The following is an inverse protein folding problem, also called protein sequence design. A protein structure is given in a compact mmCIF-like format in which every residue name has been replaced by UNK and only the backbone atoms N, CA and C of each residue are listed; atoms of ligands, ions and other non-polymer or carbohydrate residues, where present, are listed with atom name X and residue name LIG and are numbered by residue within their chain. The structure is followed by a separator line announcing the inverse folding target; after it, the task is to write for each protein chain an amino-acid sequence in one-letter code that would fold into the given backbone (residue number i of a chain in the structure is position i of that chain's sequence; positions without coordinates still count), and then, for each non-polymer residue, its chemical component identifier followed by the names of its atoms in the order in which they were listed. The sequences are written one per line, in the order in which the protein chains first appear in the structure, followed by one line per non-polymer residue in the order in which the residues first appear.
data_IF_939677445140
#
_entry.id   IF_939677445140
#
_cell.length_a   1.000
_cell.length_b   1.000
_cell.length_c   1.000
_cell.angle_alpha   90.00
_cell.angle_beta   90.00
_cell.angle_gamma   90.00
#
_symmetry.space_group_name_H-M   'P 1'
#
loop_
_entity.id
_entity.type
_entity.pdbx_description
1 polymer ?
#
# COMPACT_ATOMS: atom_id res chain seq x y z
N UNK A 1 4.10 -1.59 -35.33
CA UNK A 1 3.42 -2.98 -35.88
C UNK A 1 2.58 -2.21 -36.51
N UNK A 2 2.17 -3.49 -38.15
CA UNK A 2 0.86 -2.97 -38.71
C UNK A 2 -0.49 -3.02 -37.91
N UNK A 3 -1.28 -2.17 -38.57
CA UNK A 3 -2.09 -1.62 -37.43
C UNK A 3 -3.85 -2.62 -38.10
N UNK A 4 -3.64 -3.56 -38.96
CA UNK A 4 -4.40 -4.60 -39.25
C UNK A 4 -4.27 -6.05 -38.17
N UNK A 5 -3.50 -5.94 -37.16
CA UNK A 5 -3.62 -7.23 -36.41
C UNK A 5 -4.73 -6.80 -34.77
N UNK A 6 -4.61 -5.76 -34.73
CA UNK A 6 -5.42 -5.29 -33.38
C UNK A 6 -6.90 -5.51 -33.43
N UNK A 7 -7.55 -6.23 -34.42
CA UNK A 7 -8.67 -7.66 -34.28
C UNK A 7 -9.07 -8.92 -34.19
N UNK A 8 -7.51 -9.46 -34.20
CA UNK A 8 -7.48 -11.16 -33.96
C UNK A 8 -7.07 -11.61 -32.61
N UNK A 9 -6.82 -10.77 -31.87
CA UNK A 9 -6.68 -11.25 -30.20
C UNK A 9 -7.76 -12.14 -29.81
N UNK A 10 -8.50 -12.54 -30.21
CA UNK A 10 -10.15 -13.06 -29.79
C UNK A 10 -10.21 -14.18 -30.32
N UNK A 11 -9.58 -15.24 -30.99
CA UNK A 11 -9.56 -16.33 -31.13
C UNK A 11 -8.63 -17.36 -30.61
N UNK A 12 -8.43 -17.31 -29.28
CA UNK A 12 -7.54 -18.04 -28.56
C UNK A 12 -8.55 -19.09 -28.25
N UNK A 13 -7.20 -20.71 -28.23
CA UNK A 13 -8.58 -21.81 -27.84
C UNK A 13 -8.56 -21.49 -26.00
N UNK A 14 -9.51 -22.00 -25.39
CA UNK A 14 -9.70 -22.08 -23.85
C UNK A 14 -9.64 -22.77 -23.71
N UNK A 15 -8.45 -24.18 -23.44
CA UNK A 15 -7.69 -25.28 -23.49
C UNK A 15 -6.53 -24.19 -23.47
N UNK A 16 -5.81 -24.48 -24.46
CA UNK A 16 -4.61 -24.03 -24.42
C UNK A 16 -4.34 -22.45 -23.58
N UNK A 17 -5.14 -21.48 -23.52
CA UNK A 17 -5.34 -20.35 -22.59
C UNK A 17 -5.13 -20.96 -21.31
N UNK A 18 -5.53 -21.97 -20.63
CA UNK A 18 -5.81 -22.69 -19.29
C UNK A 18 -4.43 -23.37 -19.17
N UNK A 19 -4.00 -23.48 -20.26
CA UNK A 19 -2.67 -24.77 -19.25
C UNK A 19 -1.60 -23.78 -19.96
N UNK A 20 -1.71 -22.69 -20.20
CA UNK A 20 -1.07 -21.53 -20.21
C UNK A 20 -0.36 -21.02 -18.78
N UNK A 21 -1.86 -20.30 -18.62
CA UNK A 21 -2.05 -19.52 -17.42
C UNK A 21 -1.27 -19.86 -15.85
N UNK A 22 -1.61 -21.34 -16.24
CA UNK A 22 -1.09 -22.53 -14.99
C UNK A 22 0.88 -22.44 -15.23
N UNK A 23 0.53 -22.76 -16.08
CA UNK A 23 2.28 -22.77 -16.76
C UNK A 23 2.88 -21.39 -16.79
N UNK A 24 2.46 -19.93 -16.58
CA UNK A 24 2.53 -18.92 -16.26
C UNK A 24 2.87 -18.31 -14.82
N UNK A 25 1.88 -19.44 -14.26
CA UNK A 25 2.09 -19.01 -12.73
C UNK A 25 2.96 -19.42 -12.29
N UNK A 26 3.54 -20.75 -12.24
CA UNK A 26 4.69 -21.25 -11.53
C UNK A 26 5.94 -20.51 -12.39
N UNK A 27 5.95 -20.01 -13.39
CA UNK A 27 7.17 -18.93 -14.17
C UNK A 27 6.79 -17.93 -13.67
N UNK A 28 6.26 -17.55 -13.11
CA UNK A 28 6.11 -16.46 -12.03
C UNK A 28 6.77 -16.06 -10.72
N UNK A 29 6.27 -17.15 -10.14
CA UNK A 29 6.64 -17.11 -8.48
C UNK A 29 8.51 -17.40 -8.59
N UNK A 30 8.95 -17.73 -10.16
CA UNK A 30 10.26 -17.64 -10.22
C UNK A 30 11.01 -16.72 -10.87
N UNK A 31 10.47 -15.90 -11.35
CA UNK A 31 10.42 -14.42 -11.51
C UNK A 31 10.59 -13.14 -11.05
N UNK A 32 9.84 -13.24 -9.65
CA UNK A 32 9.62 -12.79 -8.58
C UNK A 32 10.84 -13.18 -7.55
N UNK A 33 11.05 -14.28 -7.23
CA UNK A 33 12.04 -14.66 -6.67
C UNK A 33 13.41 -14.43 -6.97
N UNK A 34 13.72 -15.16 -8.30
CA UNK A 34 15.20 -14.39 -9.03
C UNK A 34 15.26 -12.71 -8.99
N UNK A 35 14.15 -12.03 -9.71
CA UNK A 35 14.27 -10.51 -9.00
C UNK A 35 14.44 -9.90 -8.39
N UNK A 36 13.97 -10.93 -6.84
CA UNK A 36 14.22 -10.51 -5.35
C UNK A 36 15.99 -10.58 -4.91
N UNK A 37 16.59 -11.78 -5.39
CA UNK A 37 17.85 -12.21 -5.53
C UNK A 37 18.45 -11.06 -6.34
N UNK A 38 18.51 -10.81 -7.47
CA UNK A 38 19.09 -9.34 -8.55
C UNK A 38 19.11 -7.67 -7.59
N UNK A 39 17.43 -7.52 -6.93
CA UNK A 39 17.44 -6.61 -5.88
C UNK A 39 18.55 -6.43 -5.08
N UNK A 40 18.66 -7.55 -4.39
CA UNK A 40 20.18 -7.95 -3.06
C UNK A 40 21.55 -8.17 -3.69
N UNK A 41 21.54 -8.43 -4.81
CA UNK A 41 22.96 -8.99 -5.70
C UNK A 41 22.75 -9.05 -7.31
N UNK A 42 22.87 -7.50 -7.46
CA UNK A 42 22.64 -7.38 -9.03
C UNK A 42 23.52 -7.82 -10.13
N UNK A 43 24.91 -8.44 -9.89
CA UNK A 43 25.89 -9.21 -10.14
C UNK A 43 25.47 -10.88 -10.37
N UNK A 44 24.61 -11.30 -9.71
CA UNK A 44 24.20 -12.62 -9.35
C UNK A 44 23.49 -13.22 -10.60
N UNK A 45 24.71 -14.26 -11.40
CA UNK A 45 24.59 -14.49 -12.71
C UNK A 45 24.33 -15.97 -12.78
N UNK A 46 23.85 -16.50 -11.48
CA UNK A 46 22.68 -17.69 -11.66
C UNK A 46 21.04 -17.21 -11.78
N UNK A 47 20.57 -16.31 -10.64
CA UNK A 47 19.75 -15.59 -10.54
C UNK A 47 19.07 -14.92 -12.00
N UNK A 48 19.88 -14.04 -12.48
CA UNK A 48 19.94 -13.86 -13.88
C UNK A 48 19.72 -14.15 -15.09
N UNK A 49 20.68 -15.45 -14.70
CA UNK A 49 20.14 -16.60 -16.00
C UNK A 49 19.07 -17.72 -15.64
N UNK A 50 18.26 -17.62 -14.43
CA UNK A 50 17.47 -18.48 -14.65
C UNK A 50 16.42 -17.31 -14.61
N UNK A 51 15.95 -16.07 -14.31
CA UNK A 51 14.94 -15.56 -15.30
C UNK A 51 15.13 -15.13 -16.31
N UNK A 52 16.35 -15.04 -17.06
CA UNK A 52 16.16 -15.41 -18.47
C UNK A 52 15.64 -16.06 -18.88
N UNK A 53 15.22 -17.34 -18.59
CA UNK A 53 15.23 -18.61 -18.97
C UNK A 53 13.55 -18.95 -18.86
N UNK A 54 12.98 -18.25 -17.44
CA UNK A 54 11.74 -18.38 -16.89
C UNK A 54 11.05 -17.45 -17.68
N UNK A 55 11.09 -16.21 -18.16
CA UNK A 55 10.71 -15.40 -19.41
C UNK A 55 10.83 -15.84 -20.86
N UNK A 56 12.09 -16.67 -21.01
CA UNK A 56 12.16 -17.64 -22.42
C UNK A 56 11.61 -18.66 -22.53
N UNK A 57 11.06 -19.34 -21.14
CA UNK A 57 10.01 -20.66 -21.62
C UNK A 57 8.59 -19.94 -21.60
N UNK A 58 8.06 -18.90 -20.67
CA UNK A 58 6.79 -18.16 -21.02
C UNK A 58 6.35 -17.91 -22.27
N UNK A 59 7.21 -16.98 -22.45
CA UNK A 59 7.42 -17.08 -24.59
C UNK A 59 6.85 -18.18 -25.15
N UNK A 60 8.10 -19.39 -25.20
CA UNK A 60 7.93 -20.49 -25.72
C UNK A 60 6.34 -21.14 -25.73
N UNK A 61 6.25 -21.17 -24.16
CA UNK A 61 4.65 -21.72 -23.96
C UNK A 61 2.93 -20.69 -24.91
N UNK A 62 3.60 -19.44 -24.73
CA UNK A 62 2.59 -18.81 -25.03
C UNK A 62 2.32 -19.12 -26.57
N UNK A 63 3.48 -19.02 -27.45
CA UNK A 63 3.79 -18.94 -28.75
C UNK A 63 3.35 -20.73 -29.20
N UNK A 64 3.47 -21.51 -28.24
CA UNK A 64 2.89 -23.15 -28.47
C UNK A 64 1.47 -22.93 -28.22
N UNK A 65 0.72 -22.18 -27.81
CA UNK A 65 -0.78 -22.31 -26.99
C UNK A 65 -1.21 -21.10 -27.97
N UNK A 66 -0.88 -20.60 -29.24
CA UNK A 66 -1.14 -19.31 -30.09
C UNK A 66 -1.37 -18.06 -29.69
N UNK A 67 -0.96 -17.82 -28.55
CA UNK A 67 -1.30 -16.77 -27.36
C UNK A 67 -0.45 -16.09 -27.81
N UNK A 68 -0.65 -15.28 -29.14
CA UNK A 68 0.61 -14.12 -29.86
C UNK A 68 0.46 -12.79 -28.96
N UNK A 69 -0.68 -12.80 -28.15
CA UNK A 69 -0.41 -11.22 -27.67
C UNK A 69 0.98 -11.75 -26.04
N UNK A 70 0.86 -12.61 -25.42
CA UNK A 70 1.61 -13.04 -24.53
C UNK A 70 2.99 -12.78 -25.30
N UNK A 71 3.37 -13.35 -26.41
CA UNK A 71 4.87 -13.74 -27.23
C UNK A 71 4.79 -12.06 -27.51
N UNK A 72 4.05 -11.53 -28.03
CA UNK A 72 4.41 -9.44 -28.44
C UNK A 72 4.81 -8.89 -26.62
N UNK A 73 3.88 -9.13 -25.88
CA UNK A 73 4.23 -8.78 -24.42
C UNK A 73 5.34 -9.08 -23.88
N UNK A 74 6.14 -10.31 -23.78
CA UNK A 74 7.43 -10.82 -23.19
C UNK A 74 8.49 -10.36 -23.85
N UNK A 75 8.57 -10.50 -25.92
CA UNK A 75 9.57 -10.13 -26.38
C UNK A 75 10.26 -9.10 -26.41
N UNK A 76 9.91 -7.77 -25.62
CA UNK A 76 10.74 -7.07 -25.58
C UNK A 76 11.34 -6.62 -24.41
N UNK A 77 11.10 -7.53 -23.44
CA UNK A 77 11.41 -8.09 -21.96
C UNK A 77 12.70 -8.69 -21.96
N UNK A 78 12.63 -10.23 -22.94
CA UNK A 78 13.84 -10.74 -23.14
C UNK A 78 15.08 -9.90 -23.58
N UNK A 79 14.67 -9.27 -24.24
CA UNK A 79 15.50 -8.17 -25.14
C UNK A 79 16.19 -7.01 -24.27
N UNK A 80 15.51 -6.06 -23.67
CA UNK A 80 16.02 -5.65 -22.44
C UNK A 80 16.71 -6.76 -21.20
N UNK A 81 16.46 -7.42 -21.00
CA UNK A 81 17.27 -8.18 -20.29
C UNK A 81 18.72 -9.06 -20.90
N UNK A 82 18.75 -8.70 -22.37
CA UNK A 82 19.61 -9.49 -22.64
C UNK A 82 20.66 -8.72 -22.71
N UNK A 83 20.43 -7.27 -23.05
CA UNK A 83 21.51 -6.18 -22.59
C UNK A 83 22.56 -6.56 -21.34
N UNK A 84 21.04 -6.29 -20.27
CA UNK A 84 21.98 -6.69 -18.93
C UNK A 84 22.68 -7.99 -18.47
N UNK A 85 22.48 -9.16 -19.36
CA UNK A 85 23.24 -10.25 -19.77
C UNK A 85 24.48 -9.75 -20.08
N UNK A 86 24.70 -9.35 -21.23
CA UNK A 86 25.61 -8.62 -21.82
C UNK A 86 26.36 -8.05 -21.10
N UNK A 87 26.10 -7.31 -19.55
CA UNK A 87 26.53 -6.51 -19.02
C UNK A 87 27.05 -5.01 -19.64
N UNK A 88 25.70 -4.71 -20.93
CA UNK A 88 25.56 -2.91 -21.48
C UNK A 88 24.83 -2.22 -20.43
N UNK A 89 24.30 -3.11 -19.74
CA UNK A 89 22.85 -2.20 -18.77
C UNK A 89 23.59 -3.13 -17.43
N UNK A 90 22.73 -1.90 -16.26
CA UNK A 90 23.01 -2.87 -15.17
C UNK A 90 21.64 -3.16 -14.19
N UNK A 91 21.45 -4.13 -13.83
CA UNK A 91 20.12 -4.81 -13.18
C UNK A 91 19.82 -3.70 -12.01
N UNK A 92 18.67 -2.56 -12.97
CA UNK A 92 18.52 -1.39 -11.15
C UNK A 92 16.88 -1.77 -10.28
N UNK A 93 16.74 -1.22 -9.40
CA UNK A 93 15.59 -1.18 -9.05
C UNK A 93 14.47 -0.97 -9.80
N UNK A 94 14.68 -0.27 -10.41
CA UNK A 94 13.55 0.55 -11.62
C UNK A 94 13.27 -0.31 -12.77
N UNK A 95 14.65 -1.16 -13.19
CA UNK A 95 14.55 -2.40 -13.86
C UNK A 95 13.62 -3.32 -13.26
N UNK A 96 13.90 -4.16 -12.05
CA UNK A 96 13.25 -4.70 -11.03
C UNK A 96 11.66 -4.19 -11.49
N UNK A 97 11.46 -3.05 -10.98
CA UNK A 97 10.19 -2.80 -10.52
C UNK A 97 9.61 -2.83 -12.01
N UNK A 98 9.96 -2.66 -13.02
CA UNK A 98 9.33 -2.56 -14.61
C UNK A 98 9.27 -4.32 -15.28
N UNK A 99 10.12 -4.70 -14.82
CA UNK A 99 9.95 -6.45 -14.85
C UNK A 99 8.87 -7.03 -14.10
N UNK A 100 8.19 -6.55 -12.94
CA UNK A 100 7.76 -7.12 -12.01
C UNK A 100 6.06 -6.28 -12.80
N UNK A 101 5.96 -5.08 -12.76
CA UNK A 101 5.09 -4.44 -13.24
C UNK A 101 4.46 -5.13 -14.89
N UNK A 102 5.60 -5.54 -15.38
CA UNK A 102 5.06 -6.46 -17.01
C UNK A 102 4.70 -7.76 -17.28
N UNK A 103 5.15 -8.38 -15.85
CA UNK A 103 4.64 -9.64 -15.84
C UNK A 103 3.34 -9.55 -15.00
N UNK A 104 2.98 -8.82 -14.36
CA UNK A 104 1.81 -8.01 -13.67
C UNK A 104 0.65 -8.31 -14.57
N UNK A 105 0.92 -7.38 -15.54
CA UNK A 105 0.26 -6.67 -16.72
C UNK A 105 0.20 -7.85 -18.13
N UNK A 106 1.14 -9.14 -17.71
CA UNK A 106 0.85 -10.39 -18.65
C UNK A 106 -0.35 -11.30 -17.95
N UNK A 107 0.02 -11.23 -16.74
CA UNK A 107 -1.28 -12.08 -15.89
C UNK A 107 -2.71 -11.45 -15.68
N UNK A 108 -2.73 -9.81 -15.83
CA UNK A 108 -3.91 -9.11 -15.93
C UNK A 108 -4.37 -9.47 -17.44
N UNK A 109 -3.98 -9.37 -18.20
CA UNK A 109 -3.83 -9.72 -19.97
C UNK A 109 -4.51 -11.22 -20.04
N UNK A 110 -3.78 -12.41 -19.67
CA UNK A 110 -4.65 -13.46 -19.42
C UNK A 110 -5.72 -13.64 -19.12
N UNK A 111 -6.06 -13.29 -17.60
CA UNK A 111 -6.82 -13.81 -16.77
C UNK A 111 -8.26 -12.96 -17.04
N UNK A 112 -8.21 -11.84 -17.77
CA UNK A 112 -9.10 -11.28 -18.69
C UNK A 112 -9.47 -12.40 -19.98
N UNK A 113 -8.64 -12.74 -20.55
CA UNK A 113 -8.89 -13.40 -21.85
C UNK A 113 -10.13 -14.27 -21.29
N UNK A 114 -8.85 -15.20 -20.16
CA UNK A 114 -9.68 -16.77 -19.57
C UNK A 114 -11.38 -16.37 -19.17
N UNK A 115 -11.42 -15.20 -18.62
CA UNK A 115 -12.59 -14.69 -18.88
C UNK A 115 -13.73 -14.31 -19.67
N UNK A 116 -13.16 -14.51 -20.51
CA UNK A 116 -14.14 -13.53 -21.62
C UNK A 116 -14.19 -12.35 -22.16
N UNK A 117 -12.99 -11.62 -21.38
CA UNK A 117 -12.83 -9.89 -21.64
C UNK A 117 -12.00 -9.74 -22.38
N UNK A 118 -12.56 -8.46 -22.89
CA UNK A 118 -11.64 -7.79 -24.21
C UNK A 118 -10.58 -6.94 -23.29
N UNK A 119 -9.60 -7.45 -24.18
CA UNK A 119 -7.81 -6.46 -22.93
C UNK A 119 -7.63 -5.07 -23.71
N UNK A 120 -8.18 -4.60 -24.90
CA UNK A 120 -8.24 -3.23 -25.40
C UNK A 120 -7.54 -2.22 -23.97
N UNK A 121 -8.49 -1.99 -23.09
CA UNK A 121 -8.69 -1.27 -22.18
C UNK A 121 -6.85 -1.19 -21.36
N UNK A 122 -6.12 -2.59 -21.61
CA UNK A 122 -4.94 -2.96 -20.90
C UNK A 122 -3.75 -1.76 -21.86
N UNK A 123 -3.90 -1.12 -22.54
CA UNK A 123 -3.03 -0.62 -23.90
C UNK A 123 -2.17 -1.01 -24.15
N UNK A 124 -2.12 -2.65 -24.78
CA UNK A 124 -0.89 -3.73 -24.48
C UNK A 124 -0.16 -3.24 -25.43
N UNK A 125 -0.45 -2.33 -27.18
CA UNK A 125 0.63 -2.02 -27.94
C UNK A 125 0.99 -1.12 -27.75
N UNK A 126 0.50 0.02 -26.36
CA UNK A 126 1.87 1.23 -26.07
C UNK A 126 2.86 0.62 -24.96
N UNK A 127 1.94 -0.39 -24.24
CA UNK A 127 3.21 -1.26 -23.68
C UNK A 127 4.40 -1.48 -24.31
N UNK A 128 3.95 -2.35 -25.06
CA UNK A 128 4.50 -3.15 -26.26
C UNK A 128 6.17 -1.98 -26.82
N UNK A 129 5.38 -0.88 -27.82
CA UNK A 129 6.17 -0.14 -28.24
C UNK A 129 6.91 1.10 -27.17
N UNK A 130 6.05 1.39 -25.92
CA UNK A 130 7.42 1.56 -25.06
C UNK A 130 8.71 0.96 -24.64
N UNK A 131 8.61 -0.35 -24.41
CA UNK A 131 9.82 -1.04 -23.74
C UNK A 131 10.90 -1.49 -25.40
N UNK A 132 10.00 -1.67 -26.33
CA UNK A 132 10.67 -1.39 -27.74
C UNK A 132 11.63 -0.10 -27.47
N UNK A 133 11.27 1.08 -27.39
CA UNK A 133 11.87 2.04 -27.42
C UNK A 133 13.28 2.05 -26.47
N UNK A 134 12.79 1.38 -24.77
CA UNK A 134 13.74 1.30 -24.04
C UNK A 134 14.83 0.23 -24.56
N UNK A 135 14.87 -1.09 -25.06
CA UNK A 135 15.39 -1.51 -26.04
C UNK A 135 16.97 -1.08 -26.73
N UNK A 136 16.04 -0.05 -27.01
CA UNK A 136 16.96 0.99 -27.84
C UNK A 136 17.68 2.34 -27.07
N UNK A 137 17.60 2.70 -26.11
CA UNK A 137 17.81 3.85 -25.57
C UNK A 137 19.55 3.32 -24.67
N UNK A 138 19.90 4.55 -24.95
CA UNK A 138 21.61 4.92 -24.34
C UNK A 138 21.22 4.24 -22.09
N UNK A 139 22.16 3.29 -21.80
CA UNK A 139 22.31 3.40 -20.54
C UNK A 139 21.81 4.49 -19.79
N UNK A 140 22.44 5.42 -19.67
CA UNK A 140 22.13 7.07 -19.03
C UNK A 140 20.86 7.17 -19.33
N UNK A 141 20.07 6.91 -20.03
CA UNK A 141 18.93 7.18 -20.23
C UNK A 141 17.78 6.57 -19.81
N UNK A 142 17.95 5.23 -19.70
CA UNK A 142 17.24 4.25 -19.38
C UNK A 142 16.42 4.37 -18.09
N UNK A 143 16.98 4.79 -17.17
CA UNK A 143 16.28 4.70 -15.51
C UNK A 143 15.40 5.84 -15.78
N UNK A 144 15.33 6.89 -16.39
CA UNK A 144 13.99 7.94 -16.83
C UNK A 144 13.28 7.20 -17.64
N UNK A 145 13.22 6.74 -18.39
CA UNK A 145 12.66 5.81 -19.80
C UNK A 145 12.06 4.90 -18.78
N UNK A 146 12.68 3.71 -18.44
CA UNK A 146 11.60 2.76 -17.66
C UNK A 146 10.49 3.43 -16.62
N UNK A 147 10.82 4.62 -15.62
CA UNK A 147 9.92 5.58 -14.98
C UNK A 147 9.24 6.43 -15.31
N UNK A 148 9.15 6.73 -16.99
CA UNK A 148 7.77 6.88 -17.78
C UNK A 148 7.17 5.82 -18.06
N UNK A 149 7.54 4.69 -18.67
CA UNK A 149 6.94 3.35 -18.83
C UNK A 149 5.96 2.68 -17.44
N UNK A 150 6.77 2.89 -16.85
CA UNK A 150 5.85 2.52 -15.19
C UNK A 150 4.71 3.86 -15.15
N UNK A 151 5.58 5.03 -15.58
CA UNK A 151 4.16 6.15 -14.72
C UNK A 151 3.23 6.17 -15.58
N UNK A 152 3.48 5.38 -17.17
CA UNK A 152 2.21 5.69 -18.54
C UNK A 152 1.47 4.50 -18.06
N UNK A 153 1.97 3.59 -17.50
CA UNK A 153 1.26 2.04 -17.09
C UNK A 153 0.69 2.39 -15.79
N UNK A 154 1.00 2.59 -14.53
CA UNK A 154 0.29 3.12 -13.16
C UNK A 154 -0.71 4.04 -12.63
N UNK A 155 -0.42 5.38 -13.43
CA UNK A 155 -0.18 6.74 -13.51
C UNK A 155 0.05 6.91 -11.73
N UNK A 156 0.73 6.45 -11.90
CA UNK A 156 1.53 6.55 -9.88
C UNK A 156 3.05 6.18 -10.58
N UNK A 157 4.33 7.84 -9.83
CA UNK A 157 5.14 7.39 -9.47
C UNK A 157 5.21 7.31 -8.00
N UNK A 158 5.42 5.67 -7.38
CA UNK A 158 5.18 4.96 -6.74
C UNK A 158 6.09 5.35 -5.03
N UNK A 159 5.25 5.05 -4.32
CA UNK A 159 5.65 5.62 -2.73
C UNK A 159 4.83 5.43 -1.47
N UNK A 160 5.02 5.35 -0.54
CA UNK A 160 4.74 4.78 0.71
C UNK A 160 4.11 4.72 2.38
N UNK A 161 2.70 4.03 2.53
CA UNK A 161 1.55 4.33 3.56
C UNK A 161 1.60 3.95 5.18
N UNK A 162 0.10 4.18 5.78
CA UNK A 162 -0.30 3.55 7.16
C UNK A 162 -2.30 3.38 7.21
N UNK A 163 -3.18 2.93 7.94
CA UNK A 163 -4.24 3.42 8.36
C UNK A 163 -5.30 2.13 9.09
N UNK A 164 -5.72 2.15 10.30
CA UNK A 164 -7.62 2.40 10.86
C UNK A 164 -8.88 1.52 11.19
N UNK A 165 -9.86 1.99 12.39
CA UNK A 165 -10.72 1.29 13.60
C UNK A 165 -12.15 1.97 14.14
N UNK A 166 -13.51 1.55 14.47
CA UNK A 166 -14.79 1.73 14.63
C UNK A 166 -15.55 1.81 16.95
N UNK A 167 -15.92 1.20 17.47
CA UNK A 167 -16.33 1.12 19.15
C UNK A 167 -16.57 0.27 20.97
N UNK A 168 -16.63 0.90 21.64
CA UNK A 168 -16.65 -0.18 23.60
C UNK A 168 -17.02 0.75 24.67
N UNK A 169 -17.32 0.16 25.72
CA UNK A 169 -17.39 0.52 27.03
C UNK A 169 -17.06 0.68 28.45
N UNK A 170 -17.24 1.48 29.41
CA UNK A 170 -16.43 1.81 31.00
C UNK A 170 -16.41 1.28 31.93
N UNK A 171 -15.59 1.22 33.17
CA UNK A 171 -15.54 0.82 33.92
C UNK A 171 -14.54 1.65 35.08
N UNK A 172 -15.19 1.91 36.47
CA UNK A 172 -14.29 2.77 37.63
C UNK A 172 -13.07 2.84 37.94
N UNK A 173 -11.64 3.80 38.13
CA UNK A 173 -11.04 2.90 38.30
C UNK A 173 -10.32 3.22 39.93
N UNK A 174 -9.42 2.45 40.63
CA UNK A 174 -9.20 2.15 41.83
C UNK A 174 -7.85 2.47 42.45
N UNK A 175 -7.55 3.03 43.62
CA UNK A 175 -6.53 3.42 44.28
C UNK A 175 -5.11 3.48 43.48
N UNK A 176 -4.56 2.21 43.02
CA UNK A 176 -3.25 2.20 41.95
C UNK A 176 -3.53 2.33 40.39
N UNK A 177 -4.79 3.27 39.70
CA UNK A 177 -5.09 3.36 38.44
C UNK A 177 -4.12 4.45 38.06
N UNK A 178 -3.17 5.05 38.57
CA UNK A 178 -2.28 5.56 38.17
C UNK A 178 -0.91 5.44 37.56
N UNK A 179 -0.86 4.00 38.61
CA UNK A 179 0.32 3.18 38.33
C UNK A 179 -0.55 2.56 37.12
N UNK A 180 -1.00 1.11 37.20
CA UNK A 180 -1.79 0.52 36.75
C UNK A 180 -1.95 1.14 34.86
N UNK A 181 -2.58 2.60 34.67
CA UNK A 181 -2.60 2.94 33.38
C UNK A 181 -1.02 3.14 32.87
N UNK A 182 -0.11 3.51 33.51
CA UNK A 182 0.95 3.39 32.88
C UNK A 182 1.60 2.20 32.58
N UNK A 183 1.75 1.54 33.33
CA UNK A 183 2.22 -0.47 33.04
C UNK A 183 1.25 -0.87 31.58
N UNK A 184 -0.15 -0.20 31.96
CA UNK A 184 -1.21 -0.95 30.94
C UNK A 184 -0.66 0.06 29.40
N UNK A 185 -0.44 1.55 29.47
CA UNK A 185 0.27 2.34 28.18
C UNK A 185 1.32 1.97 27.69
N UNK A 186 2.61 1.33 28.86
CA UNK A 186 3.92 0.79 28.51
C UNK A 186 3.46 -0.49 27.81
N UNK A 187 2.59 -1.19 27.54
CA UNK A 187 1.99 -2.64 27.40
C UNK A 187 1.96 -1.91 25.72
N UNK A 188 0.56 -0.95 25.69
CA UNK A 188 -0.34 -0.64 24.63
C UNK A 188 1.32 -0.17 23.33
N UNK A 189 2.07 0.39 24.46
CA UNK A 189 3.33 0.73 23.17
C UNK A 189 4.19 -0.29 22.61
N UNK A 190 4.58 -1.40 24.05
CA UNK A 190 5.11 -2.32 23.19
C UNK A 190 4.41 -3.09 22.59
N UNK A 191 3.00 -3.28 22.20
CA UNK A 191 2.24 -4.24 20.98
C UNK A 191 2.30 -3.09 19.95
N UNK A 192 2.04 -2.02 19.49
CA UNK A 192 2.11 -1.12 18.61
C UNK A 192 3.99 -1.15 18.20
N UNK A 193 4.70 -0.94 18.74
CA UNK A 193 6.13 -1.17 17.84
C UNK A 193 6.27 -2.70 17.41
N UNK A 194 5.31 -4.01 17.86
CA UNK A 194 5.66 -5.10 17.53
C UNK A 194 4.97 -4.66 16.08
N UNK A 195 3.99 -4.37 16.19
CA UNK A 195 2.85 -4.21 14.79
C UNK A 195 4.11 -2.90 13.52
N UNK A 196 4.61 -2.42 14.43
CA UNK A 196 5.87 -1.28 13.22
C UNK A 196 6.65 -2.12 12.86
N UNK A 197 7.16 -2.98 13.26
CA UNK A 197 8.48 -3.86 13.08
C UNK A 197 8.18 -4.79 12.32
N UNK A 198 6.86 -5.19 11.85
CA UNK A 198 6.00 -5.67 10.70
C UNK A 198 6.16 -5.31 9.28
N UNK A 199 6.57 -3.89 8.97
CA UNK A 199 7.03 -3.43 7.91
C UNK A 199 7.69 -1.88 8.21
N UNK A 200 8.91 -1.99 7.33
CA UNK A 200 9.89 -1.05 7.56
C UNK A 200 9.24 0.05 6.94
N UNK A 201 8.46 0.07 6.58
CA UNK A 201 7.69 1.76 6.06
C UNK A 201 7.42 2.28 7.67
N UNK A 202 6.77 1.65 8.31
CA UNK A 202 6.29 1.91 9.71
C UNK A 202 6.99 2.29 10.82
N UNK A 203 8.69 2.42 10.87
CA UNK A 203 9.77 2.40 11.35
C UNK A 203 9.88 3.96 12.13
N UNK A 204 8.97 3.61 13.57
CA UNK A 204 9.06 4.79 14.72
C UNK A 204 7.71 5.64 14.04
N UNK A 205 6.63 5.18 13.97
CA UNK A 205 4.93 5.49 13.15
C UNK A 205 4.49 5.44 14.33
N UNK A 206 4.48 4.78 15.34
CA UNK A 206 4.03 4.51 16.45
C UNK A 206 4.27 6.20 17.34
N UNK A 207 5.43 6.90 17.83
CA UNK A 207 5.72 7.90 18.47
C UNK A 207 5.61 9.08 17.65
N UNK A 208 5.85 8.96 16.27
CA UNK A 208 5.14 10.14 15.39
C UNK A 208 3.56 10.16 15.58
N UNK A 209 2.36 9.38 15.31
CA UNK A 209 1.18 9.65 16.24
C UNK A 209 0.70 9.90 17.28
N UNK A 210 1.60 9.00 17.90
CA UNK A 210 1.11 9.55 19.49
C UNK A 210 1.45 11.34 20.01
N UNK A 211 2.75 11.61 19.47
CA UNK A 211 3.08 12.82 19.39
C UNK A 211 2.36 14.11 18.46
N UNK A 212 1.65 13.73 17.52
CA UNK A 212 0.74 14.39 16.73
C UNK A 212 -0.41 14.62 17.32
N UNK A 213 -1.01 13.42 18.07
CA UNK A 213 -2.59 13.51 18.54
C UNK A 213 -2.47 14.32 20.11
N UNK A 214 -1.17 13.90 20.93
CA UNK A 214 -1.11 14.82 21.54
C UNK A 214 -1.08 16.20 21.97
N UNK A 215 -0.03 16.59 21.16
CA UNK A 215 0.36 18.02 20.64
C UNK A 215 -0.83 18.85 20.08
N UNK A 216 -1.54 18.20 18.92
CA UNK A 216 -3.14 18.62 18.62
C UNK A 216 -4.62 18.71 19.75
N UNK A 217 -4.51 18.04 20.96
CA UNK A 217 -5.62 17.81 21.72
C UNK A 217 -5.38 18.82 22.82
N UNK A 218 -3.38 19.58 22.96
CA UNK A 218 -2.78 20.26 23.72
C UNK A 218 -3.10 21.96 23.35
N UNK A 219 -3.04 21.94 22.07
CA UNK A 219 -3.84 23.22 21.24
C UNK A 219 -4.95 23.35 21.33
N UNK A 220 -5.64 22.29 22.05
CA UNK A 220 -7.32 22.91 22.06
C UNK A 220 -7.46 23.22 23.25
N UNK A 221 -6.61 22.93 24.40
CA UNK A 221 -6.97 23.17 25.44
C UNK A 221 -7.03 21.37 26.76
N UNK A 222 -6.63 20.44 25.68
CA UNK A 222 -6.80 19.27 26.34
C UNK A 222 -8.45 18.86 26.79
N UNK A 223 -8.93 18.78 24.92
CA UNK A 223 -10.48 18.37 25.22
C UNK A 223 -10.83 16.87 25.08
N UNK A 224 -9.55 15.98 25.11
CA UNK A 224 -9.91 14.68 25.55
C UNK A 224 -9.17 14.26 26.51
N UNK A 225 -9.24 13.08 27.32
CA UNK A 225 -8.21 12.37 28.22
C UNK A 225 -7.04 12.31 27.69
N UNK A 226 -5.84 12.67 28.15
CA UNK A 226 -4.79 12.58 26.69
C UNK A 226 -4.10 11.29 27.19
N UNK A 227 -4.29 10.41 28.27
CA UNK A 227 -4.33 8.67 28.51
C UNK A 227 -4.86 7.95 28.00
N UNK A 228 -6.15 7.97 27.80
CA UNK A 228 -7.03 7.64 26.71
C UNK A 228 -7.20 7.72 25.31
N UNK A 229 -6.93 8.84 25.08
CA UNK A 229 -5.64 9.08 23.44
C UNK A 229 -4.30 8.65 23.09
N UNK A 230 -4.07 8.55 24.46
CA UNK A 230 -2.30 7.71 23.81
C UNK A 230 -2.60 6.44 23.74
N UNK A 231 -3.22 5.93 24.63
CA UNK A 231 -3.79 4.20 24.61
C UNK A 231 -4.36 4.00 23.29
N UNK A 232 -5.33 5.27 23.25
CA UNK A 232 -5.80 5.28 21.42
C UNK A 232 -5.32 4.97 20.22
N UNK A 233 -3.93 5.80 20.60
CA UNK A 233 -2.93 5.87 19.52
C UNK A 233 -2.48 4.41 19.04
N UNK A 234 -1.90 4.04 20.47
CA UNK A 234 -1.09 2.82 20.47
C UNK A 234 -2.05 1.64 19.69
N UNK A 235 -3.15 1.58 20.41
CA UNK A 235 -4.25 -0.07 20.60
C UNK A 235 -5.22 0.62 18.60
N UNK A 236 -4.76 1.51 18.17
CA UNK A 236 -5.75 1.38 17.26
C UNK A 236 -5.40 0.39 15.76
N UNK A 237 -4.47 0.24 15.15
CA UNK A 237 -4.20 -0.55 14.22
C UNK A 237 -3.59 -2.06 14.90
N UNK A 238 -3.80 -2.17 15.68
CA UNK A 238 -3.67 -3.85 16.63
C UNK A 238 -4.28 -4.97 16.27
N UNK A 239 -5.04 -4.32 15.31
CA UNK A 239 -6.38 -5.16 14.96
C UNK A 239 -5.78 -5.86 13.63
N UNK A 240 -4.50 -5.59 13.08
CA UNK A 240 -4.34 -5.85 11.69
C UNK A 240 -3.54 -7.07 11.92
N UNK A 241 -3.44 -7.59 13.17
CA UNK A 241 -2.44 -8.99 14.08
C UNK A 241 -3.57 -10.27 13.05
N UNK A 242 -4.53 -10.33 13.39
CA UNK A 242 -5.48 -11.03 13.48
C UNK A 242 -6.23 -11.23 11.73
N UNK A 243 -5.62 -10.61 10.95
CA UNK A 243 -5.70 -10.39 9.44
C UNK A 243 -4.58 -11.09 8.94
N UNK A 244 -4.99 -12.16 7.59
CA UNK A 244 -3.54 -13.15 7.09
C UNK A 244 -2.65 -11.26 6.47
N UNK A 245 -1.64 -11.41 6.63
CA UNK A 245 -0.62 -10.41 6.18
C UNK A 245 -0.78 -9.87 4.46
N UNK A 246 -1.08 -10.44 3.57
CA UNK A 246 -1.71 -10.40 2.45
C UNK A 246 -3.10 -9.28 2.61
N UNK A 247 -3.38 -9.52 3.27
CA UNK A 247 -4.62 -8.54 3.12
C UNK A 247 -4.49 -6.65 3.74
N UNK A 248 -3.21 -6.59 4.15
CA UNK A 248 -3.00 -4.97 5.05
C UNK A 248 -1.48 -4.83 5.03
N UNK A 249 -0.75 -6.24 4.54
CA UNK A 249 0.87 -5.83 4.29
C UNK A 249 0.79 -5.57 2.64
N UNK A 250 -0.83 -5.90 1.97
CA UNK A 250 -1.00 -5.81 0.44
C UNK A 250 -0.68 -4.93 -0.35
N UNK A 251 0.49 -4.51 -1.20
CA UNK A 251 0.90 -2.95 -1.96
C UNK A 251 -0.37 -3.44 -3.20
N UNK A 252 -0.94 -4.28 -3.62
CA UNK A 252 -2.14 -4.49 -4.47
C UNK A 252 -2.87 -3.66 -4.64
N UNK A 253 -3.90 -3.61 -5.51
CA UNK A 253 -5.57 -2.92 -5.28
C UNK A 253 -6.48 -3.64 -4.74
N UNK A 254 -6.40 -4.15 -3.19
CA UNK A 254 -6.81 -4.40 -2.55
C UNK A 254 -8.59 -4.83 -2.95
N UNK A 255 -8.93 -6.06 -2.56
CA UNK A 255 -9.87 -6.85 -3.26
C UNK A 255 -10.90 -6.14 -2.22
N UNK A 256 -13.11 -5.89 -2.69
CA UNK A 256 -14.24 -5.77 -2.28
C UNK A 256 -13.95 -7.09 -0.65
N UNK A 257 -13.72 -8.14 -0.81
CA UNK A 257 -13.33 -9.22 -0.15
C UNK A 257 -12.25 -8.68 1.25
N UNK A 258 -11.16 -8.63 0.71
CA UNK A 258 -10.05 -7.79 1.34
C UNK A 258 -10.10 -6.39 2.30
N UNK A 259 -11.08 -5.56 1.38
CA UNK A 259 -11.30 -4.21 1.85
C UNK A 259 -12.20 -4.98 3.52
N UNK A 260 -12.87 -5.85 2.99
CA UNK A 260 -14.32 -6.18 3.84
C UNK A 260 -13.58 -7.31 4.90
N UNK A 261 -12.35 -8.05 4.83
CA UNK A 261 -11.60 -8.39 6.62
C UNK A 261 -10.78 -7.08 6.82
N UNK A 262 -10.21 -5.95 6.21
CA UNK A 262 -9.34 -4.78 6.56
C UNK A 262 -10.22 -4.02 7.53
N UNK A 263 -11.75 -3.59 7.23
CA UNK A 263 -12.79 -3.14 7.91
C UNK A 263 -13.44 -4.18 9.28
N UNK A 264 -12.71 -5.34 9.67
CA UNK A 264 -12.95 -6.02 10.59
C UNK A 264 -11.87 -6.17 11.50
N UNK A 265 -10.54 -5.33 11.10
CA UNK A 265 -9.80 -5.23 12.51
C UNK A 265 -10.00 -3.73 13.39
N UNK A 266 -10.82 -3.16 13.38
CA UNK A 266 -11.86 -2.15 13.88
C UNK A 266 -12.24 -3.26 15.04
N UNK A 267 -12.78 -3.70 14.71
CA UNK A 267 -13.47 -4.71 16.10
C UNK A 267 -12.44 -5.29 17.10
N UNK A 268 -11.94 -5.64 16.53
CA UNK A 268 -10.55 -7.08 17.07
C UNK A 268 -9.80 -5.98 17.88
N UNK A 269 -9.27 -4.45 17.38
CA UNK A 269 -8.53 -3.92 18.11
C UNK A 269 -9.25 -3.10 19.79
N UNK A 270 -10.29 -2.52 19.63
CA UNK A 270 -10.43 -2.32 20.81
C UNK A 270 -11.96 -3.23 21.46
N UNK A 271 -12.10 -4.33 20.62
CA UNK A 271 -12.27 -5.53 21.24
C UNK A 271 -11.60 -6.14 22.21
N UNK A 272 -9.78 -6.00 22.20
CA UNK A 272 -9.12 -6.26 23.26
C UNK A 272 -9.28 -5.14 24.62
N UNK A 273 -9.31 -4.38 23.89
CA UNK A 273 -8.97 -3.06 25.12
C UNK A 273 -10.38 -2.23 25.62
N UNK A 274 -11.70 -3.07 25.13
CA UNK A 274 -12.51 -2.76 25.81
C UNK A 274 -12.89 -3.85 27.10
N UNK A 275 -12.11 -4.89 27.35
CA UNK A 275 -11.50 -5.69 28.13
C UNK A 275 -11.11 -5.70 29.44
N UNK A 276 -10.22 -4.45 29.32
CA UNK A 276 -9.41 -3.70 29.84
C UNK A 276 -10.35 -2.71 31.02
N UNK A 277 -10.33 -2.31 32.43
CA UNK A 277 -10.62 -1.80 33.21
C UNK A 277 -10.24 0.08 32.71
N UNK A 278 -10.96 1.05 32.79
CA UNK A 278 -10.50 2.18 32.35
C UNK A 278 -10.19 2.65 31.19
N UNK A 279 -9.64 1.92 30.50
CA UNK A 279 -9.77 2.00 28.83
C UNK A 279 -11.16 2.11 27.67
N UNK A 280 -11.76 2.61 28.72
CA UNK A 280 -13.26 2.90 27.52
C UNK A 280 -13.35 4.40 26.72
N UNK A 281 -12.98 4.96 26.57
CA UNK A 281 -13.16 6.78 26.38
C UNK A 281 -11.82 5.78 24.79
N UNK A 282 -10.50 5.85 25.46
CA UNK A 282 -9.90 4.81 24.45
C UNK A 282 -10.22 3.60 23.25
N UNK A 283 -11.29 2.59 23.81
CA UNK A 283 -11.81 1.88 23.48
C UNK A 283 -12.99 2.46 22.38
N UNK A 284 -13.94 3.12 23.12
CA UNK A 284 -14.28 4.00 21.84
C UNK A 284 -13.61 5.29 21.08
N UNK A 285 -12.72 5.62 20.80
CA UNK A 285 -11.43 5.94 20.21
C UNK A 285 -10.50 5.05 19.12
N UNK A 286 -9.89 4.19 19.41
CA UNK A 286 -9.20 3.23 19.02
C UNK A 286 -10.36 2.19 18.19
N UNK A 287 -11.61 2.39 19.24
CA UNK A 287 -12.77 2.10 18.10
C UNK A 287 -13.05 3.25 17.25
N UNK A 288 -13.79 4.17 17.26
CA UNK A 288 -14.04 5.15 16.74
C UNK A 288 -13.66 5.64 15.42
N UNK A 289 -12.43 5.74 15.21
CA UNK A 289 -12.02 7.03 14.55
C UNK A 289 -12.00 6.79 12.86
N UNK A 290 -12.62 6.32 12.18
CA UNK A 290 -12.84 5.63 10.86
C UNK A 290 -13.97 5.95 10.18
N UNK A 291 -14.54 6.41 11.14
CA UNK A 291 -15.99 6.90 11.03
C UNK A 291 -15.52 8.19 10.02
N UNK A 292 -16.64 8.92 9.45
CA UNK A 292 -16.44 9.79 8.36
C UNK A 292 -17.75 10.89 8.86
N UNK A 293 -17.26 12.27 8.85
CA UNK A 293 -18.92 13.24 9.55
C UNK A 293 -19.54 12.85 8.39
N UNK A 294 -19.56 12.98 7.00
CA UNK A 294 -20.47 13.00 6.12
C UNK A 294 -21.27 11.11 5.93
N UNK A 295 -21.03 10.02 6.68
CA UNK A 295 -21.40 9.44 7.00
C UNK A 295 -21.07 8.16 6.09
N UNK A 296 -20.09 8.32 5.30
CA UNK A 296 -19.09 7.47 4.11
C UNK A 296 -18.00 6.55 5.19
N UNK A 297 -17.85 6.38 5.91
CA UNK A 297 -17.06 5.33 7.33
C UNK A 297 -17.42 4.19 7.39
N UNK A 298 -16.97 3.72 8.30
CA UNK A 298 -17.49 2.04 8.36
C UNK A 298 -16.71 1.87 9.82
N UNK A 299 -17.17 0.60 10.32
CA UNK A 299 -18.25 0.05 9.84
C UNK A 299 -19.56 -0.03 10.23
N UNK A 300 -19.94 0.88 11.30
CA UNK A 300 -21.02 1.89 11.42
C UNK A 300 -21.80 2.73 10.78
N UNK A 301 -21.30 3.84 9.95
CA UNK A 301 -21.18 5.17 8.92
C UNK A 301 -22.36 5.88 9.68
N UNK A 302 -21.48 6.52 10.75
CA UNK A 302 -21.84 7.48 11.86
C UNK A 302 -22.00 9.10 10.95
N UNK A 303 -23.27 9.42 11.69
CA UNK A 303 -23.15 10.91 11.06
C UNK A 303 -22.21 11.46 11.79
N UNK A 304 -21.80 12.82 12.03
CA UNK A 304 -21.24 13.78 12.75
C UNK A 304 -21.01 13.65 14.04
N UNK A 305 -22.08 14.03 14.41
CA UNK A 305 -22.46 14.14 16.05
C UNK A 305 -22.17 12.91 16.60
N UNK A 306 -22.24 11.76 16.47
CA UNK A 306 -22.18 10.76 17.08
C UNK A 306 -20.66 10.26 16.65
N UNK A 307 -19.94 10.66 16.31
CA UNK A 307 -17.94 10.24 16.48
C UNK A 307 -17.46 11.12 17.57
N UNK A 308 -17.20 10.38 18.35
CA UNK A 308 -16.75 11.28 19.76
C UNK A 308 -15.17 11.94 19.21
N UNK A 309 -14.94 12.80 19.96
CA UNK A 309 -14.23 14.60 19.67
C UNK A 309 -12.44 13.67 19.40
N UNK A 310 -12.06 12.40 20.61
CA UNK A 310 -10.87 11.74 20.02
C UNK A 310 -10.77 10.72 18.82
N UNK A 311 -11.83 10.37 18.55
CA UNK A 311 -11.90 9.47 16.81
C UNK A 311 -11.66 10.15 15.91
N UNK A 312 -12.63 11.92 15.98
CA UNK A 312 -12.42 12.51 14.99
C UNK A 312 -11.14 13.25 14.66
N UNK A 313 -10.49 13.41 16.17
CA UNK A 313 -8.81 13.81 16.02
C UNK A 313 -8.16 12.83 15.21
N UNK A 314 -7.84 11.74 15.72
CA UNK A 314 -6.84 10.65 15.70
C UNK A 314 -7.38 10.09 13.73
N UNK A 315 -8.36 10.22 13.61
CA UNK A 315 -8.67 9.92 12.30
C UNK A 315 -8.35 10.58 11.13
N UNK A 316 -7.80 12.33 11.63
CA UNK A 316 -7.09 13.18 10.81
C UNK A 316 -5.34 12.60 11.14
N UNK A 317 -5.03 12.69 12.38
CA UNK A 317 -3.51 12.44 12.30
C UNK A 317 -3.23 11.34 11.92
N UNK A 318 -3.98 10.16 11.59
CA UNK A 318 -3.66 9.08 10.62
C UNK A 318 -3.74 8.78 9.36
N UNK A 319 -4.79 9.55 8.79
CA UNK A 319 -5.12 9.95 7.75
C UNK A 319 -4.18 10.55 7.16
N UNK A 320 -3.65 11.83 7.70
CA UNK A 320 -2.41 12.38 7.46
C UNK A 320 -0.89 11.14 7.50
N UNK A 321 -1.05 10.16 8.65
CA UNK A 321 0.40 9.05 8.21
C UNK A 321 0.29 8.68 7.13
N UNK A 322 -0.96 8.65 6.69
CA UNK A 322 -1.54 7.63 5.62
C UNK A 322 -0.94 7.89 3.73
N UNK A 323 -1.54 9.48 3.91
CA UNK A 323 -0.97 10.60 2.68
C UNK A 323 0.70 10.68 2.86
N UNK A 324 1.28 10.91 4.04
CA UNK A 324 2.94 11.40 4.22
C UNK A 324 3.47 10.13 4.47
N UNK A 325 2.76 8.44 4.48
CA UNK A 325 3.50 7.73 4.17
C UNK A 325 3.55 7.24 2.44
N UNK A 326 2.29 7.36 2.08
CA UNK A 326 2.52 7.28 0.78
C UNK A 326 2.77 8.21 -0.42
N UNK A 327 3.90 9.25 0.11
CA UNK A 327 4.26 9.99 -0.28
C UNK A 327 5.74 10.56 0.11
N UNK A 328 6.26 9.48 1.23
CA UNK A 328 7.22 9.61 2.07
C UNK A 328 8.54 9.39 1.34
N UNK A 329 9.23 8.46 0.28
CA UNK A 329 10.05 8.75 -0.57
C UNK A 329 9.70 9.88 -1.91
N UNK A 330 8.97 11.12 -1.88
CA UNK A 330 8.68 12.37 -2.38
C UNK A 330 9.87 13.18 -1.37
N UNK A 331 10.59 12.61 -0.39
CA UNK A 331 10.93 12.88 0.41
C UNK A 331 9.83 13.74 1.90
N UNK A 332 10.36 13.71 2.82
CA UNK A 332 9.51 14.31 3.92
C UNK A 332 8.65 15.65 4.03
N UNK A 333 9.61 16.54 3.44
CA UNK A 333 8.66 17.91 3.36
C UNK A 333 7.80 17.87 2.60
N UNK A 334 7.98 17.67 1.07
CA UNK A 334 6.93 17.12 -0.16
C UNK A 334 5.83 16.23 0.20
N UNK A 335 6.18 15.31 1.16
CA UNK A 335 5.42 13.91 2.05
C UNK A 335 3.92 14.86 2.87
N UNK A 336 4.76 15.76 3.49
CA UNK A 336 3.73 16.22 4.36
C UNK A 336 3.30 17.50 3.91
N UNK A 337 3.79 18.08 2.79
CA UNK A 337 3.09 19.53 2.11
C UNK A 337 1.92 18.85 1.48
N UNK A 338 1.53 17.52 0.82
CA UNK A 338 0.47 16.96 -0.04
C UNK A 338 0.06 16.28 0.94
N UNK A 339 0.26 15.48 2.53
CA UNK A 339 -0.34 15.29 3.30
C UNK A 339 -1.61 16.44 4.01
N UNK A 340 -0.88 17.79 4.22
CA UNK A 340 -1.95 18.70 4.97
C UNK A 340 -2.41 19.40 3.74
N UNK A 341 -2.07 19.05 2.55
CA UNK A 341 -3.57 19.51 0.92
C UNK A 341 -4.04 18.70 1.34
N UNK A 342 -4.06 17.16 1.09
CA UNK A 342 -5.46 16.41 0.86
C UNK A 342 -5.72 15.87 2.35
N UNK A 343 -5.64 16.41 3.20
CA UNK A 343 -6.21 16.64 4.85
C UNK A 343 -7.47 18.05 4.39
N UNK A 344 -6.86 19.18 4.39
CA UNK A 344 -7.15 20.20 4.09
C UNK A 344 -8.42 20.31 2.87
N UNK A 345 -8.06 19.40 1.97
CA UNK A 345 -9.34 19.44 0.45
C UNK A 345 -10.52 18.53 0.83
N UNK A 346 -10.24 18.01 2.25
CA UNK A 346 -11.77 16.90 2.20
C UNK A 346 -12.54 17.36 3.10
N UNK A 347 -13.00 18.55 2.66
CA UNK A 347 -14.03 19.60 3.27
C UNK A 347 -15.23 18.65 3.74
N UNK A 348 -14.99 16.94 4.29
CA UNK A 348 -16.42 16.78 5.04
C UNK A 348 -15.83 15.12 5.32
N UNK A 349 -14.95 14.72 5.06
CA UNK A 349 -14.38 13.55 5.53
C UNK A 349 -13.66 13.90 7.32
N UNK A 350 -13.11 15.16 7.15
CA UNK A 350 -12.57 15.62 8.47
C UNK A 350 -13.23 16.53 9.11
N UNK A 351 -13.43 16.50 10.71
CA UNK A 351 -14.03 17.39 11.74
C UNK A 351 -13.15 18.76 11.53
N UNK A 352 -13.57 19.92 11.31
CA UNK A 352 -13.10 21.29 10.49
C UNK A 352 -12.76 21.70 12.00
N UNK A 353 -13.13 21.75 13.25
CA UNK A 353 -12.42 22.09 14.56
C UNK A 353 -10.96 21.57 14.57
N UNK A 354 -10.82 20.29 14.50
CA UNK A 354 -9.57 19.84 14.47
C UNK A 354 -8.19 20.18 13.34
N UNK A 355 -9.03 20.41 12.53
CA UNK A 355 -7.94 20.50 11.17
C UNK A 355 -6.84 21.94 11.64
N UNK A 356 -7.68 23.16 12.27
CA UNK A 356 -6.70 24.52 12.16
C UNK A 356 -5.65 23.91 13.25
N UNK A 357 -5.62 23.34 14.64
CA UNK A 357 -4.93 23.10 15.84
C UNK A 357 -4.18 21.93 14.72
N UNK A 358 -4.48 21.01 14.11
CA UNK A 358 -3.79 20.12 13.61
C UNK A 358 -2.46 20.56 12.70
N UNK A 359 -2.85 21.40 11.89
CA UNK A 359 -2.02 21.99 10.93
C UNK A 359 -0.80 23.23 11.86
N UNK A 360 -1.76 23.60 13.01
CA UNK A 360 -0.20 24.12 13.87
C UNK A 360 0.87 23.32 14.42
N UNK A 361 0.19 22.47 15.44
CA UNK A 361 1.39 21.13 15.40
C UNK A 361 2.15 21.00 14.29
N UNK A 362 1.78 20.36 13.24
CA UNK A 362 2.84 19.82 11.78
C UNK A 362 3.50 21.06 11.67
N UNK A 363 3.17 22.56 11.80
CA UNK A 363 3.65 23.35 11.40
C UNK A 363 5.01 23.50 12.80
N UNK A 364 4.82 23.87 13.45
CA UNK A 364 5.60 23.67 14.78
C UNK A 364 7.07 22.28 14.59
N UNK A 365 6.47 20.84 14.55
CA UNK A 365 7.18 19.94 13.74
C UNK A 365 8.38 20.19 12.62
N UNK A 366 8.00 20.96 12.20
CA UNK A 366 8.97 21.49 11.00
C UNK A 366 10.29 22.31 11.69
N UNK A 367 9.54 23.44 12.77
CA UNK A 367 10.47 24.30 12.75
C UNK A 367 11.72 24.14 14.33
N UNK A 368 11.65 22.93 14.79
CA UNK A 368 12.08 22.49 15.78
C UNK A 368 13.37 21.81 15.02
N UNK A 369 13.96 21.80 13.90
CA UNK A 369 14.81 20.91 13.23
C UNK A 369 15.78 21.55 12.29
#
# INVERSE_FOLDING_TARGET
MDRQQTADWGRIDPGGLQDFIDALRDCVHAIERDVARLRVASADREALGSLFRSLHNVKGDAAICGIHLAVAMVHPIETLLARVRRNEVAFTSQLAELLLLLVDRLELAMSRLAAGRGVADLQVERMVEGIEDLALLAPSELDEGMAAVIEMLTGCRPLASSSLTVAGEPIVPGPDAPQRARDDLAFFRSLACQLDDRSPRFAGRTERLARLALETNQEVGEAIDPSQLEAAVYMHDIGMMFLAEDVWLKSDRMTAQDRKALHLHPGYAAGLLSRMAGWSEAAEMVVQHHEMPDGKGYPRGLPAAGICPGARLLGIVDAFESVMLKHAERGRKRALLLAIAEINACDRQFAAEWIAPFNQVVRRLLEVR
#
